data_IF_216419870000
#
_entry.id   IF_216419870000
#
_cell.length_a   1.000
_cell.length_b   1.000
_cell.length_c   1.000
_cell.angle_alpha   90.00
_cell.angle_beta   90.00
_cell.angle_gamma   90.00
#
_symmetry.space_group_name_H-M   'P 1'
#
loop_
_entity.id
_entity.type
_entity.pdbx_description
1 polymer ?
#
# COMPACT_ATOMS: atom_id res chain seq x y z
N UNK A 1 9.04 10.11 51.54
CA UNK A 1 9.24 11.11 50.86
C UNK A 1 9.30 9.96 48.91
N UNK A 2 9.83 9.11 48.86
CA UNK A 2 9.83 8.36 47.57
C UNK A 2 8.51 7.80 47.56
N UNK A 3 7.30 7.42 48.46
CA UNK A 3 5.75 7.26 48.01
C UNK A 3 4.93 8.20 47.01
N UNK A 4 5.15 9.69 47.65
CA UNK A 4 4.74 10.56 46.78
C UNK A 4 6.02 10.88 45.53
N UNK A 5 6.83 10.38 45.40
CA UNK A 5 7.79 10.80 43.87
C UNK A 5 6.89 9.75 43.12
N UNK A 6 6.91 8.04 43.37
CA UNK A 6 6.40 7.20 42.62
C UNK A 6 5.04 7.60 42.43
N UNK A 7 4.01 7.96 43.00
CA UNK A 7 2.78 8.43 43.02
C UNK A 7 2.47 9.75 41.62
N UNK A 8 3.33 10.33 41.58
CA UNK A 8 3.58 11.66 40.78
C UNK A 8 4.35 10.90 39.71
N UNK A 9 5.27 10.36 39.46
CA UNK A 9 5.79 9.57 37.88
C UNK A 9 4.69 9.07 37.12
N UNK A 10 4.03 7.79 38.55
CA UNK A 10 2.96 7.29 38.14
C UNK A 10 1.88 8.03 36.70
N UNK A 11 1.44 9.07 37.55
CA UNK A 11 0.11 9.77 36.88
C UNK A 11 1.11 10.89 35.59
N UNK A 12 2.38 11.27 35.87
CA UNK A 12 2.87 11.42 34.52
C UNK A 12 3.21 10.44 33.54
N UNK A 13 3.27 9.15 33.71
CA UNK A 13 3.28 8.26 33.08
C UNK A 13 1.84 7.93 31.93
N UNK A 14 0.84 8.22 32.55
CA UNK A 14 -0.53 8.09 32.77
C UNK A 14 -1.11 9.47 31.72
N UNK A 15 -0.64 10.58 32.19
CA UNK A 15 -0.65 11.49 31.32
C UNK A 15 -0.28 11.53 29.67
N UNK A 16 0.91 10.86 29.71
CA UNK A 16 1.89 11.08 28.53
C UNK A 16 1.00 9.83 27.42
N UNK A 17 0.56 8.23 28.06
CA UNK A 17 0.05 7.65 27.58
C UNK A 17 -1.24 8.26 26.78
N UNK A 18 -2.16 8.92 27.60
CA UNK A 18 -2.93 9.79 27.29
C UNK A 18 -3.35 10.08 26.57
N UNK A 19 -1.81 11.37 26.52
CA UNK A 19 -2.05 12.27 25.33
C UNK A 19 -1.34 11.60 23.80
N UNK A 20 -0.91 10.38 23.98
CA UNK A 20 -0.19 9.81 23.05
C UNK A 20 -1.45 9.39 22.24
N UNK A 21 -2.71 8.65 23.11
CA UNK A 21 -4.02 8.22 22.49
C UNK A 21 -4.56 9.41 21.81
N UNK A 22 -4.73 10.27 22.41
CA UNK A 22 -5.15 11.53 21.94
C UNK A 22 -4.59 11.80 20.90
N UNK A 23 -3.64 11.68 20.52
CA UNK A 23 -2.65 12.24 19.18
C UNK A 23 -3.09 11.26 17.91
N UNK A 24 -2.83 9.82 18.42
CA UNK A 24 -3.50 9.24 17.60
C UNK A 24 -4.70 8.59 16.64
N UNK A 25 -5.74 9.41 17.54
CA UNK A 25 -6.98 9.64 17.99
C UNK A 25 -7.12 10.78 16.66
N UNK A 26 -6.94 12.05 16.93
CA UNK A 26 -6.70 13.34 16.18
C UNK A 26 -5.86 12.82 14.64
N UNK A 27 -5.03 12.33 14.52
CA UNK A 27 -4.49 11.81 13.50
C UNK A 27 -5.41 10.89 12.48
N UNK A 28 -5.83 10.05 13.19
CA UNK A 28 -6.66 8.99 12.60
C UNK A 28 -7.66 9.61 12.12
N UNK A 29 -8.59 10.85 13.25
CA UNK A 29 -9.32 11.40 12.13
C UNK A 29 -9.50 12.48 11.29
N UNK A 30 -7.90 12.93 11.54
CA UNK A 30 -7.64 13.39 10.17
C UNK A 30 -7.53 12.66 9.06
N UNK A 31 -6.81 11.23 8.96
CA UNK A 31 -7.08 10.97 8.27
C UNK A 31 -8.63 10.58 7.29
N UNK A 32 -8.79 9.96 8.26
CA UNK A 32 -10.57 9.67 7.77
C UNK A 32 -11.41 10.84 7.37
N UNK A 33 -11.01 11.89 7.99
CA UNK A 33 -11.71 13.18 7.48
C UNK A 33 -10.67 13.69 5.99
N UNK A 34 -9.73 13.35 5.93
CA UNK A 34 -9.40 13.77 4.29
C UNK A 34 -10.13 12.59 3.84
N UNK A 35 -10.44 11.24 3.81
CA UNK A 35 -10.90 10.42 3.03
C UNK A 35 -12.47 10.99 2.94
N UNK A 36 -13.20 11.88 4.30
CA UNK A 36 -14.16 11.99 4.00
C UNK A 36 -14.34 13.00 2.92
N UNK A 37 -13.95 14.09 3.59
CA UNK A 37 -13.65 15.28 2.28
C UNK A 37 -13.68 14.93 0.64
N UNK A 38 -12.86 14.24 0.23
CA UNK A 38 -12.50 12.82 -0.75
C UNK A 38 -13.89 12.68 -1.42
N UNK A 39 -14.20 11.87 -0.05
CA UNK A 39 -15.76 11.22 -0.58
C UNK A 39 -16.34 12.22 -0.68
N UNK A 40 -16.73 13.42 0.05
CA UNK A 40 -17.79 14.01 -0.64
C UNK A 40 -17.29 14.77 -1.76
N UNK A 41 -15.91 15.12 -2.19
CA UNK A 41 -15.81 15.46 -3.48
C UNK A 41 -16.27 14.66 -4.38
N UNK A 42 -16.45 13.54 -4.36
CA UNK A 42 -17.23 12.26 -5.12
C UNK A 42 -18.45 12.54 -5.29
N UNK A 43 -18.99 13.17 -4.48
CA UNK A 43 -20.62 12.92 -4.63
C UNK A 43 -21.32 13.62 -5.70
N UNK A 44 -20.10 14.11 -7.15
CA UNK A 44 -21.14 14.57 -8.20
C UNK A 44 -20.56 13.10 -8.98
N UNK A 45 -19.96 12.73 -8.91
CA UNK A 45 -19.39 11.59 -9.47
C UNK A 45 -20.30 10.33 -9.14
N UNK A 46 -21.13 9.70 -10.06
CA UNK A 46 -21.80 8.38 -9.65
C UNK A 46 -21.21 6.65 -9.22
N UNK A 47 -19.44 7.20 -8.80
CA UNK A 47 -18.48 6.36 -8.67
C UNK A 47 -18.51 5.12 -7.78
N UNK A 48 -19.55 5.30 -6.59
CA UNK A 48 -19.63 4.66 -5.43
C UNK A 48 -21.12 4.01 -5.66
N UNK A 49 -20.94 3.07 -6.70
CA UNK A 49 -22.10 1.93 -6.74
C UNK A 49 -21.74 1.00 -5.72
N UNK A 50 -23.13 0.29 -5.59
CA UNK A 50 -22.69 -1.17 -4.71
C UNK A 50 -21.98 -2.24 -5.37
N UNK A 51 -22.19 -2.63 -6.95
CA UNK A 51 -20.80 -3.45 -7.15
C UNK A 51 -19.89 -2.71 -7.21
N UNK A 52 -18.95 -1.59 -7.65
CA UNK A 52 -17.89 -1.12 -7.29
C UNK A 52 -17.08 -1.56 -6.11
N UNK A 53 -18.37 -1.51 -5.15
CA UNK A 53 -17.39 -2.02 -3.25
C UNK A 53 -17.42 -3.47 -3.76
N UNK A 54 -18.48 -4.01 -4.21
CA UNK A 54 -18.47 -5.26 -4.25
C UNK A 54 -17.19 -5.88 -5.10
N UNK A 55 -16.73 -5.83 -6.41
CA UNK A 55 -15.54 -5.57 -6.80
C UNK A 55 -14.28 -4.80 -6.24
N UNK A 56 -14.46 -4.29 -5.25
CA UNK A 56 -13.01 -3.92 -4.58
C UNK A 56 -12.49 -5.11 -3.88
N UNK A 57 -13.92 -5.48 -3.32
CA UNK A 57 -13.95 -6.69 -2.01
C UNK A 57 -13.49 -7.82 -2.45
N UNK A 58 -13.83 -8.34 -3.73
CA UNK A 58 -12.85 -9.35 -4.25
C UNK A 58 -11.76 -9.49 -4.01
N UNK A 59 -10.75 -8.89 -4.22
CA UNK A 59 -9.11 -8.79 -3.69
C UNK A 59 -9.30 -9.34 -2.17
N UNK A 60 -9.93 -9.93 -1.50
CA UNK A 60 -10.21 -10.39 -0.26
C UNK A 60 -10.07 -11.90 -0.71
N UNK A 61 -10.26 -12.51 -2.19
CA UNK A 61 -10.55 -13.44 -2.21
C UNK A 61 -9.31 -13.85 -2.57
N UNK A 62 -8.12 -13.09 -3.28
CA UNK A 62 -7.32 -13.43 -3.72
C UNK A 62 -6.01 -13.38 -2.98
N UNK A 63 -5.48 -15.13 -2.78
CA UNK A 63 -4.33 -15.29 -1.65
C UNK A 63 -3.07 -14.80 -2.40
N UNK A 64 -2.27 -13.76 -1.65
CA UNK A 64 -0.92 -14.00 -2.24
C UNK A 64 -0.07 -14.66 -1.57
N UNK A 65 1.22 -15.30 -1.98
CA UNK A 65 2.46 -16.13 -2.21
C UNK A 65 2.26 -17.81 -2.19
N UNK A 66 1.37 -17.82 -2.99
CA UNK A 66 0.52 -19.38 -3.33
C UNK A 66 1.15 -20.40 -3.17
N UNK A 67 2.80 -20.18 -3.41
CA UNK A 67 4.02 -20.97 -3.82
C UNK A 67 5.02 -21.09 -2.60
N UNK A 68 4.69 -20.43 -1.71
CA UNK A 68 5.41 -20.26 0.23
C UNK A 68 4.52 -20.79 0.74
N UNK A 69 5.10 -21.44 1.90
CA UNK A 69 5.03 -21.88 3.65
C UNK A 69 4.43 -20.52 3.82
N UNK A 70 3.13 -19.66 4.54
CA UNK A 70 2.71 -18.93 5.51
C UNK A 70 1.43 -19.59 6.32
N UNK A 71 1.77 -18.76 7.22
CA UNK A 71 1.08 -18.59 8.68
C UNK A 71 -0.62 -18.39 8.63
N UNK A 72 -0.62 -17.38 7.48
CA UNK A 72 -1.81 -17.27 7.30
C UNK A 72 -2.30 -16.78 6.28
N UNK A 73 -3.48 -16.76 5.45
CA UNK A 73 -3.64 -15.85 4.44
C UNK A 73 -3.39 -14.74 4.23
N UNK A 74 -2.31 -14.11 3.52
CA UNK A 74 -2.49 -12.81 2.58
C UNK A 74 -3.30 -12.42 1.53
N UNK A 75 -4.03 -11.27 1.59
CA UNK A 75 -5.20 -11.23 0.39
C UNK A 75 -4.24 -10.08 0.00
N UNK A 76 -5.02 -9.38 -1.45
CA UNK A 76 -5.05 -8.42 -2.39
C UNK A 76 -5.55 -7.45 -1.45
N UNK A 77 -6.52 -7.83 -1.29
CA UNK A 77 -6.75 -6.28 -0.03
C UNK A 77 -6.12 -5.89 1.12
N UNK A 78 -5.63 -6.61 2.09
CA UNK A 78 -4.57 -6.67 3.36
C UNK A 78 -3.79 -6.07 2.72
N UNK A 79 -2.89 -6.56 1.60
CA UNK A 79 -1.49 -5.93 0.80
C UNK A 79 -1.96 -4.56 0.33
N UNK A 80 -3.38 -4.13 0.07
CA UNK A 80 -3.48 -3.02 -0.60
C UNK A 80 -3.91 -2.13 0.47
N UNK A 81 -4.38 -2.21 1.29
CA UNK A 81 -4.32 -1.55 2.86
C UNK A 81 -3.23 -1.06 3.35
N UNK A 82 -1.92 -2.34 3.87
CA UNK A 82 -0.97 -1.87 4.18
C UNK A 82 -0.48 -0.53 3.44
N UNK A 83 -0.42 -0.86 1.59
CA UNK A 83 0.27 -0.27 0.82
C UNK A 83 -0.04 1.31 1.18
N UNK A 84 -1.45 1.54 1.08
CA UNK A 84 -1.91 3.04 0.97
C UNK A 84 -1.55 3.76 2.53
N UNK A 85 -1.47 2.72 3.47
CA UNK A 85 -0.94 3.18 5.05
C UNK A 85 0.60 3.92 4.61
N UNK A 86 1.31 3.09 4.23
CA UNK A 86 2.89 3.41 3.98
C UNK A 86 2.92 4.57 3.01
N UNK A 87 2.03 4.30 1.68
CA UNK A 87 1.66 5.62 0.96
C UNK A 87 1.60 6.93 2.02
N UNK A 88 0.49 6.90 2.46
CA UNK A 88 0.28 8.24 3.38
C UNK A 88 1.66 8.80 4.16
N UNK A 89 2.04 7.92 4.55
CA UNK A 89 3.33 8.06 5.14
C UNK A 89 4.50 8.93 5.00
N UNK A 90 4.84 8.41 3.51
CA UNK A 90 5.47 8.64 2.74
C UNK A 90 5.49 10.08 1.76
N UNK A 91 4.44 9.88 1.41
CA UNK A 91 3.69 11.19 1.29
C UNK A 91 4.00 12.29 1.44
N UNK A 92 3.37 12.46 3.07
CA UNK A 92 3.90 12.84 4.26
C UNK A 92 5.09 13.47 4.68
N UNK A 93 6.35 12.52 4.45
CA UNK A 93 7.50 12.89 4.50
C UNK A 93 8.05 13.88 3.62
N UNK A 94 7.36 12.89 2.01
CA UNK A 94 8.02 14.01 0.61
C UNK A 94 7.38 15.57 1.10
N UNK A 95 6.40 15.72 1.54
CA UNK A 95 5.95 17.45 1.90
C UNK A 95 6.54 18.01 2.83
N UNK A 96 7.03 17.12 3.63
CA UNK A 96 8.07 17.65 4.81
C UNK A 96 9.35 18.08 4.82
N UNK A 97 9.81 17.01 4.15
CA UNK A 97 11.58 16.75 3.85
C UNK A 97 12.15 17.10 2.68
N UNK A 98 10.94 17.68 1.71
CA UNK A 98 11.58 17.97 0.39
C UNK A 98 10.25 18.96 0.10
N UNK A 99 9.17 19.36 0.72
CA UNK A 99 8.53 20.46 -0.18
C UNK A 99 7.62 19.88 -1.18
N UNK A 100 7.38 18.93 -1.51
CA UNK A 100 7.12 18.46 -2.41
C UNK A 100 5.63 18.67 -2.64
N UNK A 101 4.66 19.00 -4.03
CA UNK A 101 3.52 19.78 -3.54
C UNK A 101 2.43 18.33 -4.79
N UNK A 102 1.94 17.54 -3.73
CA UNK A 102 1.87 16.22 -3.73
C UNK A 102 0.29 16.36 -4.83
N UNK A 103 -0.44 15.77 -5.59
CA UNK A 103 -1.58 15.59 -6.02
C UNK A 103 -2.57 14.71 -5.56
N UNK A 104 -2.67 14.61 -4.64
CA UNK A 104 -3.45 13.57 -3.27
C UNK A 104 -4.82 12.66 -3.79
N UNK A 105 -5.64 13.33 -4.42
CA UNK A 105 -6.29 12.67 -5.40
C UNK A 105 -5.42 11.70 -6.60
N UNK A 106 -4.87 12.15 -7.11
CA UNK A 106 -4.22 11.23 -8.16
C UNK A 106 -3.18 9.91 -7.21
N UNK A 107 -2.55 10.47 -5.77
CA UNK A 107 -2.53 9.32 -5.01
C UNK A 107 -3.44 8.42 -4.55
N UNK A 108 -4.47 8.92 -4.18
CA UNK A 108 -5.78 8.01 -3.49
C UNK A 108 -6.16 6.96 -4.65
N UNK A 109 -6.76 7.89 -6.06
CA UNK A 109 -7.11 7.32 -7.36
C UNK A 109 -6.00 6.48 -8.19
N UNK A 110 -4.45 6.56 -8.23
CA UNK A 110 -3.68 5.93 -8.83
C UNK A 110 -3.40 4.64 -7.70
N UNK A 111 -3.80 4.46 -6.64
CA UNK A 111 -3.76 2.83 -5.43
C UNK A 111 -4.91 2.57 -5.76
N UNK A 112 -6.15 3.09 -6.13
CA UNK A 112 -7.67 2.24 -7.00
C UNK A 112 -7.40 1.51 -7.98
N UNK A 113 -6.86 2.72 -8.96
CA UNK A 113 -6.70 1.74 -10.39
C UNK A 113 -5.53 0.70 -10.12
N UNK A 114 -4.67 0.64 -9.53
CA UNK A 114 -3.97 -0.27 -9.47
C UNK A 114 -4.57 -1.56 -9.16
N UNK A 115 -4.88 -1.35 -8.02
CA UNK A 115 -5.60 -2.29 -7.44
C UNK A 115 -6.97 -3.22 -8.09
N UNK A 116 -7.34 -2.18 -8.90
CA UNK A 116 -8.31 -2.89 -9.41
C UNK A 116 -8.03 -3.95 -10.86
N UNK A 117 -6.59 -3.24 -11.47
CA UNK A 117 -5.70 -3.80 -12.24
C UNK A 117 -5.27 -5.20 -11.83
N UNK A 118 -5.19 -5.36 -10.37
CA UNK A 118 -4.57 -6.30 -10.01
C UNK A 118 -5.97 -7.78 -9.27
N UNK A 119 -6.67 -6.94 -9.40
CA UNK A 119 -8.56 -8.22 -9.00
C UNK A 119 -8.89 -8.86 -10.46
N UNK A 120 -8.21 -7.95 -11.68
CA UNK A 120 -8.71 -8.33 -12.96
C UNK A 120 -7.77 -9.39 -13.43
N UNK A 121 -6.49 -9.24 -13.04
CA UNK A 121 -4.78 -10.17 -13.49
C UNK A 121 -5.05 -11.39 -12.42
N UNK A 122 -5.68 -11.41 -11.18
CA UNK A 122 -5.71 -11.94 -10.13
C UNK A 122 -3.92 -12.75 -9.66
N UNK A 123 -3.56 -13.83 -9.38
CA UNK A 123 -2.40 -14.03 -8.46
C UNK A 123 -1.21 -14.36 -9.96
N UNK A 124 -0.85 -13.92 -10.80
CA UNK A 124 0.43 -13.34 -11.64
C UNK A 124 1.55 -13.63 -11.05
N UNK A 125 2.73 -14.16 -11.06
CA UNK A 125 3.71 -14.32 -10.81
C UNK A 125 4.61 -13.18 -10.97
N UNK A 126 4.90 -12.56 -10.37
CA UNK A 126 5.82 -11.09 -10.94
C UNK A 126 6.73 -11.23 -12.16
N UNK A 127 7.70 -12.24 -11.89
CA UNK A 127 8.54 -12.10 -13.75
C UNK A 127 7.44 -12.36 -14.57
N UNK A 128 6.40 -13.23 -14.50
CA UNK A 128 5.61 -13.68 -15.34
C UNK A 128 5.07 -11.80 -15.62
N UNK A 129 4.51 -11.57 -15.05
CA UNK A 129 3.90 -10.45 -15.24
C UNK A 129 4.35 -9.08 -16.04
N UNK A 130 5.74 -9.23 -15.46
CA UNK A 130 6.92 -7.91 -15.94
C UNK A 130 6.89 -8.37 -17.38
N UNK A 131 7.12 -9.22 -17.59
CA UNK A 131 7.92 -9.95 -19.22
C UNK A 131 6.42 -9.48 -20.18
N UNK A 132 5.00 -9.99 -19.39
CA UNK A 132 3.94 -10.09 -20.22
C UNK A 132 3.74 -8.03 -20.71
N UNK A 133 3.90 -7.28 -19.31
CA UNK A 133 3.67 -5.77 -19.65
C UNK A 133 4.68 -5.43 -20.49
N UNK A 134 5.92 -6.09 -20.63
CA UNK A 134 7.22 -5.47 -21.47
C UNK A 134 6.64 -5.97 -22.85
N UNK A 135 6.22 -7.01 -23.17
CA UNK A 135 6.07 -7.50 -24.93
C UNK A 135 4.81 -7.59 -25.37
N UNK A 136 4.14 -7.07 -24.25
CA UNK A 136 2.14 -6.81 -24.25
C UNK A 136 1.58 -5.95 -23.69
N UNK A 137 2.38 -5.26 -23.22
CA UNK A 137 1.55 -4.12 -22.07
C UNK A 137 0.34 -3.18 -22.46
N UNK A 138 0.60 -2.42 -23.97
CA UNK A 138 -0.95 -2.34 -24.17
C UNK A 138 -1.90 -2.95 -24.64
N UNK A 139 -1.93 -4.14 -25.54
CA UNK A 139 -2.51 -5.40 -25.34
C UNK A 139 -3.45 -6.03 -24.13
N UNK A 140 -2.55 -6.05 -22.96
CA UNK A 140 -3.28 -6.29 -22.00
C UNK A 140 -3.90 -5.64 -21.20
N UNK A 141 -3.70 -3.80 -21.22
CA UNK A 141 -4.11 -3.45 -20.93
C UNK A 141 -5.60 -3.26 -21.22
N UNK A 142 -5.65 -2.77 -22.33
CA UNK A 142 -6.82 -3.00 -23.28
C UNK A 142 -7.76 -3.69 -23.06
N UNK A 143 -7.26 -5.17 -22.80
CA UNK A 143 -8.15 -6.37 -22.10
C UNK A 143 -8.74 -6.07 -20.80
N UNK A 144 -7.56 -5.36 -19.99
CA UNK A 144 -8.07 -5.09 -18.64
C UNK A 144 -9.19 -4.10 -18.54
N UNK A 145 -9.13 -3.12 -19.32
CA UNK A 145 -10.36 -1.57 -19.25
C UNK A 145 -11.50 -2.64 -20.23
N UNK A 146 -11.54 -3.75 -20.72
CA UNK A 146 -12.53 -3.93 -21.33
C UNK A 146 -13.40 -5.21 -20.40
N UNK A 147 -12.45 -5.76 -19.27
CA UNK A 147 -13.07 -6.72 -18.54
C UNK A 147 -13.73 -5.76 -17.25
N UNK A 148 -13.36 -4.81 -16.96
CA UNK A 148 -13.53 -3.70 -15.86
C UNK A 148 -14.70 -3.09 -16.56
N UNK A 149 -14.95 -2.89 -17.71
CA UNK A 149 -16.74 -2.22 -18.07
C UNK A 149 -17.18 -3.14 -18.13
N UNK A 150 -17.14 -4.12 -18.39
CA UNK A 150 -17.87 -5.62 -17.78
C UNK A 150 -18.24 -5.93 -16.40
N UNK A 151 -17.65 -5.86 -16.17
CA UNK A 151 -17.75 -6.24 -14.65
C UNK A 151 -18.74 -4.93 -13.73
N UNK A 152 -17.78 -3.90 -13.69
CA UNK A 152 -18.43 -2.72 -12.99
C UNK A 152 -18.90 -1.45 -14.15
N UNK A 153 -20.06 -1.76 -15.05
CA UNK A 153 -20.46 -0.79 -15.61
C UNK A 153 -21.16 0.36 -15.76
N UNK A 154 -20.97 0.88 -14.03
CA UNK A 154 -21.79 2.25 -13.77
C UNK A 154 -20.72 2.65 -13.26
N UNK A 155 -19.15 2.74 -13.44
CA UNK A 155 -17.94 4.01 -13.57
C UNK A 155 -18.35 4.70 -14.80
N UNK A 156 -18.68 5.51 -14.09
CA UNK A 156 -18.03 7.13 -15.11
C UNK A 156 -17.43 7.18 -16.14
N UNK A 157 -17.60 7.74 -17.41
CA UNK A 157 -16.53 7.71 -18.68
C UNK A 157 -15.04 8.60 -17.63
N UNK A 158 -15.60 9.58 -17.26
CA UNK A 158 -14.24 10.31 -16.31
C UNK A 158 -13.37 9.70 -15.67
N UNK A 159 -13.84 8.81 -14.53
CA UNK A 159 -12.99 7.81 -13.80
C UNK A 159 -12.41 6.61 -14.87
N UNK A 160 -13.01 6.39 -15.77
CA UNK A 160 -12.52 5.68 -16.66
C UNK A 160 -10.93 6.31 -17.76
N UNK A 161 -11.49 7.33 -18.06
CA UNK A 161 -10.72 7.90 -18.57
C UNK A 161 -8.90 8.19 -17.84
N UNK A 162 -9.76 8.49 -16.63
CA UNK A 162 -8.52 8.53 -15.39
C UNK A 162 -7.92 7.42 -14.63
N UNK A 163 -8.43 6.49 -15.29
CA UNK A 163 -7.60 4.94 -14.75
C UNK A 163 -6.61 4.53 -16.20
N UNK A 164 -7.45 4.60 -17.80
CA UNK A 164 -6.51 4.78 -18.63
C UNK A 164 -5.73 5.38 -18.67
N UNK A 165 -5.69 6.53 -18.56
CA UNK A 165 -4.37 7.97 -18.22
C UNK A 165 -3.12 7.24 -17.66
N UNK A 166 -3.68 6.87 -16.21
CA UNK A 166 -2.52 6.53 -15.35
C UNK A 166 -1.80 5.25 -15.34
N UNK A 167 -2.27 4.14 -16.14
CA UNK A 167 -1.03 3.16 -17.11
C UNK A 167 -0.90 3.70 -18.61
N UNK A 168 -1.49 4.30 -19.47
CA UNK A 168 -0.81 4.40 -20.67
C UNK A 168 -0.13 6.09 -21.15
N UNK A 169 -0.04 6.98 -19.89
CA UNK A 169 0.63 7.91 -19.95
C UNK A 169 1.87 7.96 -18.52
N UNK A 170 2.81 7.37 -18.84
CA UNK A 170 3.63 7.09 -17.53
C UNK A 170 4.43 8.47 -17.15
N UNK A 171 4.91 9.31 -17.76
CA UNK A 171 5.00 10.96 -17.27
C UNK A 171 4.00 11.88 -16.59
N UNK A 172 2.94 11.30 -17.17
CA UNK A 172 1.76 11.92 -16.12
C UNK A 172 1.81 11.43 -14.26
N UNK A 173 1.62 12.35 -13.67
CA UNK A 173 1.50 12.24 -11.71
C UNK A 173 3.08 11.28 -11.46
N UNK A 174 3.78 11.92 -12.42
CA UNK A 174 5.39 10.92 -11.84
C UNK A 174 6.03 10.93 -10.56
N UNK A 175 5.61 11.60 -9.68
CA UNK A 175 5.91 11.38 -8.57
C UNK A 175 5.29 10.59 -7.51
N UNK A 176 3.86 10.83 -7.69
CA UNK A 176 2.80 10.20 -7.42
C UNK A 176 2.97 8.72 -7.35
N UNK A 177 2.99 8.57 -9.00
CA UNK A 177 3.36 6.56 -9.19
C UNK A 177 4.79 6.27 -8.65
N UNK A 178 5.46 6.88 -8.11
CA UNK A 178 6.94 6.60 -7.91
C UNK A 178 6.82 6.00 -6.03
N UNK A 179 5.70 7.14 -5.55
CA UNK A 179 5.46 7.40 -3.88
C UNK A 179 4.64 5.61 -4.01
N UNK A 180 3.53 5.40 -5.07
CA UNK A 180 3.13 4.08 -4.98
C UNK A 180 3.40 3.11 -5.32
N UNK A 181 4.64 3.06 -6.34
CA UNK A 181 5.58 2.07 -6.29
C UNK A 181 6.67 1.78 -5.37
N UNK A 182 7.17 2.80 -4.46
CA UNK A 182 8.01 2.61 -3.20
C UNK A 182 7.21 2.07 -2.08
N UNK A 183 5.76 2.45 -1.67
CA UNK A 183 4.95 1.89 -0.62
C UNK A 183 4.22 0.66 -1.25
N UNK A 184 4.30 0.38 -2.44
CA UNK A 184 4.16 -1.17 -2.61
C UNK A 184 5.48 -2.37 -2.37
N UNK A 185 7.07 -1.76 -3.03
CA UNK A 185 7.47 -2.78 -2.48
C UNK A 185 7.95 -2.94 -0.90
N UNK A 186 7.70 -1.65 0.20
CA UNK A 186 7.84 -1.44 1.06
C UNK A 186 6.70 -2.29 1.97
N UNK A 187 5.46 -2.65 1.63
CA UNK A 187 4.16 -3.39 1.87
C UNK A 187 4.52 -4.90 1.76
N UNK A 188 5.42 -5.17 0.73
CA UNK A 188 5.92 -6.21 0.17
C UNK A 188 7.09 -6.94 0.81
N UNK A 189 7.94 -6.30 1.19
CA UNK A 189 9.10 -6.58 2.29
C UNK A 189 8.73 -6.82 3.61
N UNK A 190 7.47 -6.22 3.82
CA UNK A 190 6.48 -6.48 5.21
C UNK A 190 6.19 -8.18 5.29
N UNK A 191 5.33 -7.87 4.47
CA UNK A 191 4.80 -9.55 4.22
C UNK A 191 6.34 -10.50 3.93
N UNK A 192 7.28 -10.62 3.45
CA UNK A 192 8.09 -11.31 2.55
C UNK A 192 8.98 -11.86 3.91
N UNK A 193 9.28 -10.75 4.82
CA UNK A 193 9.86 -10.88 6.27
C UNK A 193 9.23 -11.92 7.14
N UNK A 194 7.81 -12.14 7.08
CA UNK A 194 7.21 -13.09 7.44
C UNK A 194 6.94 -14.39 6.84
N UNK A 195 7.01 -14.17 5.28
CA UNK A 195 7.38 -15.50 4.74
C UNK A 195 8.44 -16.18 4.53
N UNK A 196 9.75 -15.17 4.53
CA UNK A 196 11.06 -15.63 4.79
C UNK A 196 11.06 -16.63 5.55
N UNK A 197 11.12 -16.45 7.07
CA UNK A 197 11.14 -16.99 7.99
C UNK A 197 10.73 -18.71 7.91
N UNK A 198 9.63 -19.03 7.13
CA UNK A 198 9.06 -20.13 7.17
C UNK A 198 9.51 -20.63 5.95
N UNK A 199 10.47 -20.24 5.26
CA UNK A 199 10.57 -20.50 3.50
C UNK A 199 12.25 -20.55 3.09
N UNK A 200 12.67 -20.15 4.33
CA UNK A 200 14.64 -20.52 3.98
C UNK A 200 14.73 -21.56 3.15
N UNK A 201 14.79 -22.72 3.60
CA UNK A 201 14.90 -23.87 2.93
C UNK A 201 14.28 -24.10 1.07
N UNK A 202 13.82 -23.18 0.97
CA UNK A 202 12.63 -22.96 -0.75
C UNK A 202 13.92 -22.25 -1.46
N UNK A 203 14.46 -22.96 -2.77
CA UNK A 203 15.38 -22.69 -3.86
C UNK A 203 14.43 -21.22 -4.36
N UNK A 204 15.63 -20.52 -4.22
CA UNK A 204 15.51 -19.29 -4.96
C UNK A 204 15.01 -18.13 -4.59
N UNK A 205 14.70 -18.43 -2.30
CA UNK A 205 13.92 -17.21 -1.50
C UNK A 205 15.11 -16.12 -1.40
N UNK A 206 15.96 -16.39 -1.32
CA UNK A 206 17.23 -15.67 -1.12
C UNK A 206 17.55 -14.19 -2.25
N UNK A 207 16.85 -15.19 -3.40
CA UNK A 207 17.37 -14.04 -4.55
C UNK A 207 15.98 -12.74 -4.52
N UNK A 208 14.90 -14.01 -4.19
CA UNK A 208 13.86 -13.26 -3.84
C UNK A 208 13.49 -11.98 -3.16
N UNK A 209 14.45 -11.94 -1.87
CA UNK A 209 14.92 -11.00 -0.76
C UNK A 209 15.45 -10.13 -1.51
N UNK A 210 16.94 -10.64 -2.26
CA UNK A 210 17.79 -9.52 -2.80
C UNK A 210 16.77 -8.52 -4.02
N UNK A 211 15.44 -9.37 -4.74
CA UNK A 211 15.11 -8.44 -5.42
C UNK A 211 14.22 -7.56 -4.89
N UNK A 212 13.82 -8.05 -3.77
CA UNK A 212 13.07 -6.69 -3.18
C UNK A 212 13.79 -5.92 -2.31
N UNK A 213 14.80 -6.36 -1.82
CA UNK A 213 15.74 -5.01 -1.21
C UNK A 213 16.23 -3.93 -2.28
N UNK A 214 16.47 -4.83 -3.23
CA UNK A 214 16.51 -4.04 -4.68
C UNK A 214 16.16 -2.60 -5.12
N UNK A 215 14.62 -3.34 -5.27
CA UNK A 215 13.78 -2.36 -6.05
C UNK A 215 13.52 -1.21 -4.89
N UNK A 216 13.80 -1.36 -3.19
CA UNK A 216 13.30 -0.82 -2.40
C UNK A 216 14.55 0.72 -2.57
N UNK A 217 15.89 0.22 -2.26
CA UNK A 217 16.74 1.07 -2.87
C UNK A 217 16.74 1.89 -3.80
N UNK A 218 16.42 1.16 -5.00
CA UNK A 218 15.91 2.57 -6.01
C UNK A 218 14.78 3.23 -6.18
N UNK A 219 14.48 3.41 -4.85
CA UNK A 219 13.70 4.67 -4.21
C UNK A 219 14.16 5.17 -3.22
N UNK A 220 14.92 5.15 -2.55
CA UNK A 220 15.87 5.68 -1.81
C UNK A 220 16.05 7.35 -1.47
N UNK A 221 15.85 7.97 -3.35
CA UNK A 221 16.14 9.30 -3.41
C UNK A 221 14.82 10.15 -2.58
N UNK A 222 13.75 9.30 -2.39
CA UNK A 222 12.25 9.42 -1.83
C UNK A 222 12.08 9.64 -0.49
N UNK A 223 11.96 10.46 0.28
CA UNK A 223 11.43 11.46 1.45
C UNK A 223 11.20 9.50 2.72
N UNK A 224 11.24 9.39 3.67
CA UNK A 224 11.37 8.57 4.12
C UNK A 224 11.31 6.98 4.29
N UNK A 225 11.78 6.75 3.13
CA UNK A 225 12.08 5.33 2.48
C UNK A 225 12.82 4.48 3.26
N UNK A 226 14.31 4.66 3.47
CA UNK A 226 15.33 4.42 4.10
C UNK A 226 14.92 4.28 5.89
N UNK A 227 13.65 5.75 6.44
CA UNK A 227 13.15 5.15 7.42
C UNK A 227 12.13 4.30 7.80
N UNK A 228 11.02 3.69 6.46
CA UNK A 228 10.66 3.37 6.86
C UNK A 228 11.25 1.23 6.48
N UNK A 229 11.95 1.49 5.37
CA UNK A 229 12.65 0.13 5.14
C UNK A 229 12.86 -0.72 6.42
N UNK A 230 12.92 -2.22 6.24
CA UNK A 230 13.50 -2.89 7.43
C UNK A 230 14.85 -3.36 7.33
N UNK A 231 15.25 -2.36 6.30
CA UNK A 231 16.89 -3.30 5.97
C UNK A 231 17.83 -3.05 7.39
N UNK A 232 18.37 -4.14 7.72
CA UNK A 232 19.14 -4.44 9.18
C UNK A 232 18.25 -3.92 10.43
N UNK A 233 16.73 -4.21 10.23
CA UNK A 233 16.00 -4.04 11.59
C UNK A 233 15.02 -5.62 11.47
N UNK A 234 15.37 -6.54 11.00
CA UNK A 234 14.47 -7.55 10.73
C UNK A 234 14.33 -8.29 11.64
N UNK A 235 15.45 -8.36 12.36
CA UNK A 235 15.87 -9.16 14.09
C UNK A 235 14.98 -8.77 14.56
N UNK A 236 15.07 -7.84 14.85
CA UNK A 236 13.81 -7.01 16.49
C UNK A 236 12.16 -7.12 16.17
N UNK A 237 12.03 -7.23 14.58
CA UNK A 237 10.36 -7.08 14.86
C UNK A 237 10.22 -8.79 14.26
N UNK A 238 10.98 -9.41 13.97
CA UNK A 238 10.24 -10.83 13.98
C UNK A 238 10.44 -12.00 15.44
N UNK A 239 11.32 -11.02 16.04
CA UNK A 239 11.20 -11.23 17.96
C UNK A 239 10.44 -10.67 18.25
N UNK A 240 9.64 -9.58 18.08
CA UNK A 240 8.51 -8.96 18.59
C UNK A 240 7.05 -9.95 18.26
N UNK A 241 6.82 -10.51 16.94
CA UNK A 241 6.01 -11.46 16.32
C UNK A 241 5.84 -12.69 16.79
N UNK A 242 7.05 -13.31 16.78
CA UNK A 242 7.34 -14.58 17.50
C UNK A 242 7.01 -14.59 19.28
N UNK A 243 6.64 -13.27 19.63
CA UNK A 243 6.43 -13.44 20.89
C UNK A 243 4.86 -13.35 21.25
N UNK A 244 4.22 -13.18 20.22
CA UNK A 244 2.41 -12.96 20.17
C UNK A 244 1.68 -14.38 19.93
#
# INVERSE_FOLDING_TARGET
>A
MCKKINAFLKKMQERQKKQRILNFIKNNLEILLIFMENAYFLRGEKMLSKKFIEFLFEGAHIQRWNDHIRPNGFTELDKQAHKMMILYILAKYEEQDHGAKLNWRALMEGGIFEFMHRIILTDIKPPIYHELMRVHGRKLNAWIYSQLERRVPELDEVFFDKLKRWFDYPEENRLEKKLLRAAHYLATQWEFGIIYHFNQAIYGIDATKAAIESNIEDHYDLAGVQKISLKGKTSKFIDLVGQL
#
